data_IF_697243527633
#
_entry.id   IF_697243527633
#
_cell.length_a   1.000
_cell.length_b   1.000
_cell.length_c   1.000
_cell.angle_alpha   90.00
_cell.angle_beta   90.00
_cell.angle_gamma   90.00
#
_symmetry.space_group_name_H-M   'P 1'
#
loop_
_entity.id
_entity.type
_entity.pdbx_description
1 polymer ?
#
# COMPACT_ATOMS: atom_id res chain seq x y z
N UNK A 1 16.85 -11.63 10.44
CA UNK A 1 16.79 -11.16 9.41
C UNK A 1 15.78 -9.68 9.03
N UNK A 2 17.13 -8.79 8.98
CA UNK A 2 16.08 -7.32 8.82
C UNK A 2 15.40 -7.24 7.50
N UNK A 3 13.83 -7.55 7.77
CA UNK A 3 12.96 -7.75 6.54
C UNK A 3 13.13 -6.28 5.84
N UNK A 4 13.31 -5.88 4.75
CA UNK A 4 12.97 -4.56 4.23
C UNK A 4 11.79 -3.99 4.50
N UNK A 5 11.42 -3.05 4.84
CA UNK A 5 10.18 -2.53 5.26
C UNK A 5 9.54 -1.73 4.18
N UNK A 6 8.31 -2.32 3.55
CA UNK A 6 7.34 -2.37 2.29
C UNK A 6 6.51 -1.22 2.78
N UNK A 7 6.53 -0.58 4.00
CA UNK A 7 5.69 0.65 3.85
C UNK A 7 6.68 1.26 5.60
N UNK A 8 6.58 2.62 5.75
CA UNK A 8 6.78 3.18 7.01
C UNK A 8 6.20 4.39 7.20
N UNK A 9 5.93 4.90 8.30
CA UNK A 9 4.77 5.83 9.01
C UNK A 9 6.00 6.86 10.06
N UNK A 10 6.24 7.66 9.72
CA UNK A 10 7.06 8.86 10.91
C UNK A 10 6.42 9.92 11.23
N UNK A 11 6.06 9.24 12.57
CA UNK A 11 5.12 10.21 13.60
C UNK A 11 5.92 10.59 14.58
N UNK A 12 5.42 11.89 15.08
CA UNK A 12 6.38 11.97 16.85
C UNK A 12 5.17 11.64 17.74
N UNK A 13 5.98 11.71 18.34
CA UNK A 13 4.80 11.38 20.06
C UNK A 13 5.86 10.28 21.25
N UNK A 14 5.42 9.83 22.22
CA UNK A 14 5.99 8.12 22.73
C UNK A 14 6.11 7.56 22.31
N UNK A 15 7.17 6.21 21.70
CA UNK A 15 6.95 4.97 20.96
C UNK A 15 5.79 3.97 21.15
N UNK A 16 5.78 4.10 23.08
CA UNK A 16 4.64 3.34 23.43
C UNK A 16 3.34 3.65 23.19
N UNK A 17 3.22 4.57 22.85
CA UNK A 17 1.77 5.48 22.91
C UNK A 17 1.44 5.02 21.08
N UNK A 18 2.31 5.40 20.24
CA UNK A 18 2.32 5.15 19.02
C UNK A 18 1.87 3.59 18.30
N UNK A 19 2.84 2.69 19.10
CA UNK A 19 2.62 1.09 18.89
C UNK A 19 1.24 0.82 18.90
N UNK A 20 0.71 1.50 20.53
CA UNK A 20 -0.50 1.05 20.85
C UNK A 20 -1.59 1.34 19.94
N UNK A 21 -1.75 2.60 19.47
CA UNK A 21 -2.49 2.87 18.57
C UNK A 21 -2.31 2.82 17.23
N UNK A 22 -1.04 2.46 16.93
CA UNK A 22 -1.06 1.74 15.33
C UNK A 22 -1.92 0.26 15.11
N UNK A 23 -1.92 -0.03 16.49
CA UNK A 23 -1.94 -2.10 16.46
C UNK A 23 -3.66 -1.31 16.61
N UNK A 24 -4.06 -0.66 17.32
CA UNK A 24 -5.64 -0.99 17.21
C UNK A 24 -5.90 -0.48 15.87
N UNK A 25 -5.40 0.50 15.36
CA UNK A 25 -5.67 0.81 13.66
C UNK A 25 -6.04 -0.38 13.10
N UNK A 26 -4.65 -1.32 12.56
CA UNK A 26 -4.57 -2.14 11.59
C UNK A 26 -4.89 -3.68 12.47
N UNK A 27 -5.04 -3.74 13.52
CA UNK A 27 -5.60 -4.75 13.87
C UNK A 27 -6.68 -4.90 15.49
N UNK A 28 -8.25 -4.14 15.41
CA UNK A 28 -9.04 -3.59 15.84
C UNK A 28 -9.11 -5.02 16.92
N UNK A 29 -8.96 -6.19 16.88
CA UNK A 29 -9.88 -7.61 17.27
C UNK A 29 -8.22 -8.14 18.01
N UNK A 30 -7.08 -7.74 17.78
CA UNK A 30 -5.57 -8.00 18.29
C UNK A 30 -6.12 -8.73 19.67
N UNK A 31 -5.38 -9.54 20.17
CA UNK A 31 -5.48 -10.31 21.34
C UNK A 31 -3.74 -11.20 21.68
N UNK A 32 -3.41 -10.57 22.35
CA UNK A 32 -1.54 -11.10 22.49
C UNK A 32 -1.85 -12.63 23.02
N UNK A 33 -3.01 -13.53 23.53
CA UNK A 33 -2.97 -15.08 23.92
C UNK A 33 -3.44 -15.77 22.71
N UNK A 34 -3.52 -15.13 21.09
CA UNK A 34 -3.85 -15.94 20.39
C UNK A 34 -2.33 -16.41 19.53
N UNK A 35 -1.68 -15.83 19.67
CA UNK A 35 0.00 -15.80 19.28
C UNK A 35 0.07 -14.89 17.73
N UNK A 36 -0.76 -14.02 17.76
CA UNK A 36 -0.80 -13.28 16.34
C UNK A 36 0.68 -12.18 16.75
N UNK A 37 1.52 -12.32 15.47
CA UNK A 37 2.49 -11.26 15.34
C UNK A 37 2.38 -10.55 14.80
N UNK A 38 2.73 -9.14 15.23
CA UNK A 38 2.85 -7.44 15.20
C UNK A 38 2.91 -7.43 13.54
N UNK A 39 2.35 -6.83 13.16
CA UNK A 39 2.34 -6.26 11.31
C UNK A 39 3.42 -5.53 11.23
N UNK A 40 3.70 -4.82 12.02
CA UNK A 40 5.20 -3.91 12.30
C UNK A 40 5.78 -3.94 13.45
N UNK A 41 7.13 -2.86 13.44
CA UNK A 41 8.05 -2.52 14.38
C UNK A 41 7.72 -1.08 14.56
N UNK A 42 8.13 -0.84 15.92
CA UNK A 42 8.47 0.84 16.28
C UNK A 42 9.64 1.09 16.35
N UNK A 43 10.15 1.76 15.24
CA UNK A 43 11.66 2.04 15.36
C UNK A 43 11.84 3.42 15.99
N UNK A 44 12.72 3.76 17.32
CA UNK A 44 12.72 5.17 18.09
C UNK A 44 13.35 5.68 17.13
N UNK A 45 13.47 6.71 16.60
CA UNK A 45 14.71 7.85 16.19
C UNK A 45 15.12 8.45 17.41
N UNK A 46 16.01 8.95 17.06
CA UNK A 46 17.03 10.05 17.77
C UNK A 46 16.57 11.61 17.86
N UNK A 47 15.50 11.62 17.17
CA UNK A 47 14.63 12.69 17.13
C UNK A 47 13.65 13.46 17.92
N UNK A 48 12.74 13.76 17.71
CA UNK A 48 10.84 14.43 18.32
C UNK A 48 9.92 12.98 17.14
N UNK A 49 10.61 12.31 16.51
CA UNK A 49 9.86 11.51 15.51
C UNK A 49 10.39 9.72 15.35
N UNK A 50 9.80 9.30 15.67
CA UNK A 50 9.78 7.93 15.63
C UNK A 50 9.18 6.98 13.87
N UNK A 51 9.61 5.73 14.14
CA UNK A 51 9.00 5.14 12.45
C UNK A 51 8.20 3.63 12.92
N UNK A 52 7.08 3.88 12.52
CA UNK A 52 6.60 2.79 12.33
C UNK A 52 6.89 1.86 11.55
N UNK A 53 7.70 0.56 10.74
CA UNK A 53 7.34 -0.10 9.91
C UNK A 53 7.03 -1.42 9.19
N UNK A 54 6.59 -1.67 8.32
CA UNK A 54 5.62 -2.94 7.91
C UNK A 54 6.59 -3.73 6.82
N UNK A 55 6.72 -4.68 6.79
CA UNK A 55 7.63 -5.42 5.97
C UNK A 55 6.83 -6.52 5.41
N UNK A 56 5.45 -6.31 5.70
CA UNK A 56 4.48 -7.70 5.33
C UNK A 56 3.75 -6.82 4.31
N UNK A 57 3.36 -7.10 2.51
CA UNK A 57 2.81 -6.78 1.25
C UNK A 57 1.55 -6.58 1.88
N UNK A 58 1.03 -7.21 2.82
CA UNK A 58 -0.70 -7.27 2.74
C UNK A 58 -1.47 -6.24 3.57
N UNK A 59 -0.37 -5.45 4.02
CA UNK A 59 -0.71 -3.98 4.65
C UNK A 59 0.15 -3.08 3.79
N UNK A 60 0.16 -3.42 3.10
CA UNK A 60 0.70 -2.05 2.29
C UNK A 60 -0.78 -0.95 1.81
N UNK A 61 -0.97 -0.32 2.18
CA UNK A 61 -2.18 1.00 2.59
C UNK A 61 -2.44 1.34 3.89
N UNK A 62 -1.64 0.58 4.98
CA UNK A 62 -1.74 0.48 6.28
C UNK A 62 -0.95 1.80 6.66
N UNK A 63 -0.11 2.17 6.24
CA UNK A 63 0.36 3.56 6.74
C UNK A 63 -0.38 4.38 6.58
N UNK A 64 -1.33 4.84 5.31
CA UNK A 64 -2.47 6.13 5.37
C UNK A 64 -3.02 5.87 6.80
N UNK A 65 -4.11 4.54 6.97
CA UNK A 65 -4.85 4.60 8.34
C UNK A 65 -4.51 4.84 9.41
N UNK A 66 -2.83 4.76 9.40
CA UNK A 66 -2.35 4.95 10.91
C UNK A 66 -2.37 6.13 11.34
N UNK A 67 -1.34 6.93 9.72
CA UNK A 67 -1.12 8.19 9.44
C UNK A 67 -1.93 9.78 9.75
N UNK A 68 -3.31 9.20 8.74
CA UNK A 68 -4.64 9.91 8.80
C UNK A 68 -5.11 9.96 10.17
N UNK A 69 -5.20 8.54 11.12
CA UNK A 69 -5.56 8.87 12.48
C UNK A 69 -4.35 9.33 13.08
N UNK A 70 -3.44 9.44 13.33
CA UNK A 70 -2.02 10.07 14.20
C UNK A 70 -2.14 11.49 13.83
N UNK A 71 -2.21 11.73 13.06
CA UNK A 71 -2.45 12.84 11.78
C UNK A 71 -3.18 14.18 12.99
N UNK A 72 -4.68 13.57 13.09
CA UNK A 72 -5.75 13.69 13.89
C UNK A 72 -5.30 14.30 14.78
N UNK A 73 -4.29 13.55 16.01
CA UNK A 73 -4.04 13.46 17.13
C UNK A 73 -2.31 14.28 17.48
N UNK A 74 -1.96 14.85 16.42
CA UNK A 74 -0.83 15.85 16.48
C UNK A 74 -1.10 16.80 15.55
N UNK A 75 0.01 18.09 16.43
CA UNK A 75 0.01 19.43 15.84
C UNK A 75 1.10 19.35 14.57
N UNK A 76 2.00 18.35 14.69
CA UNK A 76 2.94 17.84 13.81
C UNK A 76 2.47 16.94 12.98
N UNK A 77 3.45 17.09 11.68
CA UNK A 77 2.83 16.19 10.43
C UNK A 77 3.49 15.02 10.83
N UNK A 78 2.51 13.81 10.57
CA UNK A 78 2.74 12.85 10.24
C UNK A 78 3.12 12.11 8.91
N UNK A 79 4.05 11.44 8.47
CA UNK A 79 4.61 11.05 7.28
C UNK A 79 4.23 9.70 6.77
N UNK A 80 3.68 9.33 6.11
CA UNK A 80 3.55 7.86 5.71
C UNK A 80 3.95 7.38 3.93
N UNK A 81 5.30 6.59 3.97
CA UNK A 81 5.85 6.42 3.07
C UNK A 81 5.45 4.96 2.47
N UNK A 82 5.04 4.86 1.31
CA UNK A 82 4.60 3.82 0.49
C UNK A 82 6.08 3.13 0.16
N UNK A 83 6.79 1.85 0.09
CA UNK A 83 7.97 1.85 -0.24
C UNK A 83 8.03 -0.10 -1.31
N UNK A 84 6.93 -0.29 -0.86
CA UNK A 84 6.36 -1.42 -1.97
C UNK A 84 6.37 -1.25 -3.31
N UNK A 85 6.43 -0.15 -3.76
CA UNK A 85 6.07 0.08 -4.98
C UNK A 85 6.97 1.77 -5.69
N UNK A 86 7.39 1.40 -6.60
CA UNK A 86 8.91 2.20 -7.02
C UNK A 86 8.12 3.28 -8.17
N UNK A 87 8.03 4.78 -8.31
CA UNK A 87 8.54 5.40 -7.25
C UNK A 87 8.12 4.68 -5.50
N UNK A 88 8.93 5.05 -4.99
CA UNK A 88 8.20 5.52 -3.42
C UNK A 88 7.59 6.78 -3.17
N UNK A 89 6.09 6.86 -2.39
CA UNK A 89 5.84 7.38 -2.63
C UNK A 89 5.92 7.95 -0.98
N UNK A 90 5.81 9.46 -0.72
CA UNK A 90 5.98 10.16 0.68
C UNK A 90 4.87 10.99 0.92
N UNK A 91 3.97 10.89 1.65
CA UNK A 91 2.44 12.12 1.94
C UNK A 91 2.71 12.22 3.45
N UNK A 92 2.49 13.56 3.27
CA UNK A 92 2.64 14.30 4.66
C UNK A 92 1.65 14.15 5.10
N UNK A 93 0.77 14.15 6.23
CA UNK A 93 -0.50 14.37 7.04
C UNK A 93 -0.54 15.63 8.15
N UNK A 94 -1.38 16.34 8.02
CA UNK A 94 -1.51 17.33 8.91
C UNK A 94 -3.26 17.30 9.03
N UNK A 95 -3.78 16.90 10.73
CA UNK A 95 -5.30 17.15 10.73
C UNK A 95 -6.05 16.68 9.62
N UNK A 96 -5.88 15.04 9.33
CA UNK A 96 -6.31 14.39 8.47
C UNK A 96 -6.38 14.87 7.25
N UNK A 97 -5.84 15.54 6.80
CA UNK A 97 -5.64 16.35 5.54
C UNK A 97 -3.93 15.61 5.03
N UNK A 98 -4.04 15.23 3.70
CA UNK A 98 -2.73 14.23 3.51
C UNK A 98 -2.02 15.58 2.02
N UNK A 99 -1.46 15.26 1.65
CA UNK A 99 -0.22 16.34 0.55
C UNK A 99 0.78 15.10 0.51
N UNK A 100 0.84 14.67 -1.14
CA UNK A 100 2.29 13.92 -1.33
C UNK A 100 3.20 15.19 -1.89
N UNK A 101 4.70 14.44 -1.44
CA UNK A 101 5.85 15.07 -1.14
C UNK A 101 6.88 14.42 -2.39
N UNK A 102 7.29 15.36 -3.37
CA UNK A 102 8.48 14.88 -4.08
C UNK A 102 9.86 14.83 -3.37
N UNK A 103 9.91 13.95 -2.38
CA UNK A 103 10.87 14.16 -1.67
C UNK A 103 11.60 12.42 -1.21
N UNK A 104 12.96 12.76 -1.50
CA UNK A 104 13.80 11.62 -1.14
C UNK A 104 13.08 10.81 0.32
N UNK A 105 12.90 9.44 0.70
CA UNK A 105 12.19 9.33 1.90
C UNK A 105 13.23 8.68 2.93
N UNK A 106 14.37 8.21 2.49
CA UNK A 106 15.46 8.05 3.48
C UNK A 106 16.17 9.66 3.71
N UNK A 107 16.41 10.79 3.17
CA UNK A 107 16.93 11.91 3.31
C UNK A 107 15.59 12.46 4.09
N UNK A 108 14.22 12.33 4.07
CA UNK A 108 13.08 12.82 5.23
C UNK A 108 13.49 11.98 6.38
N UNK A 109 13.10 10.79 6.07
CA UNK A 109 13.69 9.66 7.42
C UNK A 109 14.65 10.35 8.60
N UNK A 110 16.02 10.59 7.96
CA UNK A 110 17.65 11.06 8.22
C UNK A 110 17.18 12.05 8.79
N UNK A 111 16.26 13.35 8.05
CA UNK A 111 16.19 14.78 8.50
C UNK A 111 15.43 14.83 10.18
N UNK A 112 14.53 13.54 9.72
CA UNK A 112 14.01 13.71 11.29
C UNK A 112 14.40 12.93 12.26
N UNK A 113 15.78 12.36 12.21
CA UNK A 113 15.98 11.95 13.46
C UNK A 113 15.46 10.13 13.07
N UNK A 114 15.04 9.94 12.22
CA UNK A 114 14.85 8.68 12.37
C UNK A 114 14.70 7.57 11.26
N UNK A 115 16.21 7.63 11.10
CA UNK A 115 16.72 6.69 9.44
C UNK A 115 15.90 5.25 9.93
N UNK A 116 15.75 4.95 8.60
CA UNK A 116 14.52 3.57 7.77
C UNK A 116 15.45 2.72 7.65
N UNK A 117 15.30 1.32 8.29
CA UNK A 117 16.47 0.09 7.82
C UNK A 117 16.75 0.33 5.84
N UNK A 118 17.62 0.69 5.62
CA UNK A 118 18.36 0.40 4.85
C UNK A 118 18.08 -0.87 3.78
N UNK A 119 18.40 -0.70 2.68
CA UNK A 119 18.68 -2.23 1.33
C UNK A 119 19.72 -2.12 2.23
N UNK A 120 20.35 -3.43 2.45
CA UNK A 120 21.60 -3.89 2.63
C UNK A 120 22.11 -3.84 1.34
N UNK A 121 23.32 -2.89 0.94
CA UNK A 121 23.57 -2.96 0.15
C UNK A 121 23.79 -4.30 -0.81
N UNK A 122 22.81 -4.47 -1.96
CA UNK A 122 23.09 -5.84 -2.65
C UNK A 122 24.38 -6.84 -2.48
N UNK A 123 24.62 -7.95 -1.69
CA UNK A 123 25.85 -8.58 -2.27
C UNK A 123 25.32 -9.13 -3.94
N UNK A 124 25.94 -9.33 -4.40
CA UNK A 124 25.33 -10.14 -6.23
C UNK A 124 23.97 -11.02 -6.02
N UNK A 125 23.24 -10.70 -5.47
CA UNK A 125 22.22 -11.33 -5.84
C UNK A 125 20.77 -10.64 -6.61
N UNK A 126 19.90 -10.84 -7.72
CA UNK A 126 19.37 -10.73 -8.60
C UNK A 126 18.59 -9.58 -8.32
N UNK A 127 19.12 -8.12 -8.91
CA UNK A 127 18.23 -6.90 -8.82
C UNK A 127 16.97 -7.65 -8.22
N UNK A 128 16.06 -7.07 -7.16
CA UNK A 128 15.19 -7.25 -6.74
C UNK A 128 14.53 -6.42 -7.64
N UNK A 129 13.26 -6.78 -8.56
CA UNK A 129 12.90 -5.30 -9.65
C UNK A 129 11.84 -4.90 -9.17
N UNK A 130 11.37 -3.63 -9.02
CA UNK A 130 10.76 -2.98 -8.67
C UNK A 130 8.81 -3.69 -8.61
N UNK A 131 8.57 -3.91 -7.63
CA UNK A 131 6.62 -4.38 -7.87
C UNK A 131 6.12 -2.86 -8.15
N UNK A 132 5.30 -3.44 -8.87
CA UNK A 132 4.49 -2.96 -10.22
C UNK A 132 3.09 -2.58 -9.51
N UNK A 133 2.01 -1.40 -9.18
CA UNK A 133 0.64 -1.67 -8.84
C UNK A 133 -0.35 -0.81 -10.20
N UNK A 134 -1.85 -1.69 -10.40
CA UNK A 134 -2.25 -1.86 -10.54
C UNK A 134 -3.80 -2.13 -10.45
N UNK A 135 -5.07 -1.70 -10.80
CA UNK A 135 -6.52 -2.34 -9.92
C UNK A 135 -7.15 -2.66 -10.99
N UNK A 136 -8.44 -3.65 -11.18
CA UNK A 136 -9.57 -3.61 -11.25
C UNK A 136 -10.46 -3.20 -10.61
N UNK A 137 -11.15 -1.71 -10.56
CA UNK A 137 -12.75 -1.64 -10.15
C UNK A 137 -13.87 -1.80 -10.89
N UNK A 138 -14.81 -3.33 -10.08
CA UNK A 138 -15.67 -3.72 -10.89
C UNK A 138 -17.33 -2.42 -10.15
N UNK A 139 -18.27 -2.07 -11.73
CA UNK A 139 -19.20 -1.20 -10.70
C UNK A 139 -18.91 0.42 -10.72
N UNK A 140 -17.88 1.01 -11.10
CA UNK A 140 -17.43 2.16 -11.04
C UNK A 140 -16.90 2.42 -12.51
N UNK A 141 -18.04 3.48 -13.19
CA UNK A 141 -16.95 4.20 -14.56
C UNK A 141 -15.85 5.19 -14.29
N UNK A 142 -15.19 5.47 -15.34
CA UNK A 142 -13.59 5.88 -15.44
C UNK A 142 -14.01 7.76 -14.95
N UNK A 143 -15.20 7.90 -15.40
CA UNK A 143 -15.69 9.11 -15.25
C UNK A 143 -16.03 9.75 -14.07
N UNK A 144 -16.89 8.44 -13.05
CA UNK A 144 -17.29 8.51 -11.74
C UNK A 144 -15.94 8.23 -10.71
N UNK A 145 -15.20 7.90 -11.12
CA UNK A 145 -13.85 7.21 -10.24
C UNK A 145 -12.93 8.79 -10.05
N UNK A 146 -13.05 9.24 -12.07
CA UNK A 146 -12.12 10.52 -11.99
C UNK A 146 -12.83 11.78 -11.22
N UNK A 147 -14.09 11.49 -11.19
CA UNK A 147 -14.91 12.85 -10.65
C UNK A 147 -14.73 12.56 -8.93
N UNK A 148 -14.82 10.72 -8.14
CA UNK A 148 -14.39 11.09 -7.14
C UNK A 148 -13.47 11.38 -6.56
N UNK A 149 -12.15 11.19 -6.91
CA UNK A 149 -10.49 11.27 -6.56
C UNK A 149 -10.31 13.16 -6.78
N UNK A 150 -10.93 13.12 -7.59
CA UNK A 150 -10.73 15.01 -7.45
C UNK A 150 -11.82 15.65 -6.56
N UNK A 151 -12.79 15.18 -5.88
CA UNK A 151 -13.26 15.51 -4.91
C UNK A 151 -13.00 15.15 -3.51
N UNK A 152 -12.43 14.29 -3.41
CA UNK A 152 -11.28 13.24 -2.11
C UNK A 152 -10.12 14.43 -1.79
N UNK A 153 -9.65 14.88 -2.52
CA UNK A 153 -8.48 15.80 -2.23
C UNK A 153 -6.92 14.55 -2.08
N UNK A 154 -7.39 13.46 -3.32
CA UNK A 154 -6.60 12.17 -2.96
C UNK A 154 -5.45 13.10 -4.01
N UNK A 155 -4.18 12.79 -3.18
CA UNK A 155 -2.81 13.42 -3.18
C UNK A 155 -2.47 13.33 -4.50
N UNK A 156 -2.56 12.16 -5.24
CA UNK A 156 -1.93 12.24 -6.93
C UNK A 156 -2.82 12.92 -7.60
N UNK A 157 -1.81 13.71 -7.99
CA UNK A 157 -2.45 15.02 -9.04
C UNK A 157 -3.00 13.80 -10.33
N UNK A 158 -4.47 14.55 -10.85
CA UNK A 158 -5.04 13.83 -12.12
C UNK A 158 -3.48 13.95 -12.92
N UNK A 159 -3.09 12.19 -13.78
CA UNK A 159 -2.91 12.46 -14.74
C UNK A 159 -1.37 11.31 -14.14
N UNK A 160 -0.90 11.12 -12.65
CA UNK A 160 -0.15 10.30 -12.09
C UNK A 160 -0.36 8.71 -12.39
N UNK A 161 -2.15 8.36 -12.93
CA UNK A 161 -2.80 7.48 -13.53
C UNK A 161 -3.67 7.71 -14.15
N UNK A 162 -3.83 6.80 -15.23
CA UNK A 162 -4.90 6.43 -15.67
C UNK A 162 -6.30 5.78 -15.63
N UNK A 163 -7.42 5.78 -15.89
CA UNK A 163 -8.17 5.69 -16.07
C UNK A 163 -8.66 5.29 -16.90
N UNK A 164 -9.31 3.99 -17.64
CA UNK A 164 -9.91 3.18 -18.51
C UNK A 164 -11.05 2.27 -18.25
N UNK A 165 -12.16 2.70 -19.00
CA UNK A 165 -13.00 1.61 -18.83
C UNK A 165 -12.89 0.18 -19.59
N UNK A 166 -12.89 -0.67 -19.03
CA UNK A 166 -12.87 -1.72 -20.07
C UNK A 166 -14.28 -3.17 -19.81
N UNK A 167 -14.14 -3.80 -20.27
CA UNK A 167 -15.56 -4.72 -20.24
C UNK A 167 -15.32 -5.34 -19.52
N UNK A 168 -14.50 -5.50 -18.55
CA UNK A 168 -14.56 -5.91 -16.63
C UNK A 168 -14.91 -4.95 -15.79
N UNK A 169 -14.51 -3.87 -16.53
CA UNK A 169 -15.06 -2.81 -15.00
C UNK A 169 -13.80 -1.30 -15.68
N UNK A 170 -13.29 -0.91 -14.29
CA UNK A 170 -12.82 0.10 -14.62
C UNK A 170 -11.30 -0.28 -14.50
N UNK A 171 -10.24 -0.39 -15.22
CA UNK A 171 -8.63 -0.12 -14.96
C UNK A 171 -8.11 0.95 -14.45
N UNK A 172 -7.26 0.85 -12.94
CA UNK A 172 -6.47 1.63 -12.71
C UNK A 172 -5.21 1.19 -12.75
N UNK A 173 -4.25 1.91 -13.58
CA UNK A 173 -2.93 1.69 -13.91
C UNK A 173 -2.14 2.67 -13.95
N UNK A 174 -0.57 3.10 -13.76
CA UNK A 174 0.31 3.77 -14.05
C UNK A 174 1.25 3.85 -15.02
N UNK A 175 2.01 4.54 -15.70
CA UNK A 175 3.21 4.69 -16.64
C UNK A 175 4.65 4.69 -15.84
N UNK A 176 4.03 5.19 -14.05
CA UNK A 176 5.13 5.11 -13.60
C UNK A 176 5.18 3.54 -12.54
N UNK A 177 4.78 3.26 -12.45
CA UNK A 177 4.36 1.92 -11.46
C UNK A 177 3.61 1.80 -10.47
N UNK A 178 3.15 2.90 -10.04
CA UNK A 178 2.62 2.70 -8.42
C UNK A 178 1.36 3.80 -9.30
N UNK A 179 0.08 3.49 -8.68
CA UNK A 179 -1.23 4.07 -8.82
C UNK A 179 -1.52 4.73 -7.40
N UNK A 180 -0.56 4.86 -6.59
CA UNK A 180 -0.47 5.25 -5.21
C UNK A 180 -1.74 4.78 -4.70
N UNK A 181 -3.16 5.58 -3.94
CA UNK A 181 -4.22 5.50 -3.44
C UNK A 181 -5.16 5.26 -4.19
N UNK A 182 -5.51 5.59 -5.14
CA UNK A 182 -6.74 5.43 -6.30
C UNK A 182 -7.66 4.16 -6.01
N UNK A 183 -7.02 2.84 -5.90
CA UNK A 183 -8.24 1.84 -5.56
C UNK A 183 -8.29 1.68 -4.24
N UNK A 184 -8.12 1.94 -3.58
CA UNK A 184 -8.51 2.40 -2.00
C UNK A 184 -9.04 3.52 -2.18
N UNK A 185 -8.95 4.60 -2.62
CA UNK A 185 -9.28 5.80 -2.36
C UNK A 185 -11.44 5.64 -3.05
N UNK A 186 -11.11 4.71 -3.83
CA UNK A 186 -12.34 4.47 -5.10
C UNK A 186 -13.19 3.46 -4.45
N UNK A 187 -12.70 2.41 -3.69
CA UNK A 187 -13.12 1.33 -2.72
C UNK A 187 -13.84 2.18 -1.46
N UNK A 188 -13.75 2.90 -0.98
CA UNK A 188 -14.07 3.57 0.29
C UNK A 188 -15.39 4.50 -0.62
N UNK A 189 -15.18 5.01 -1.70
CA UNK A 189 -16.51 6.21 -2.23
C UNK A 189 -17.17 5.72 -2.86
N UNK A 190 -16.76 4.21 -2.98
CA UNK A 190 -18.14 3.45 -3.69
C UNK A 190 -17.59 1.62 -2.92
N UNK A 191 -18.77 1.89 -1.83
CA UNK A 191 -18.94 0.56 -1.15
C UNK A 191 -18.94 -0.77 -1.67
N UNK A 192 -20.08 -0.22 -2.92
CA UNK A 192 -20.71 -1.63 -3.58
C UNK A 192 -19.62 -2.48 -4.68
N UNK A 193 -18.63 -1.41 -4.79
CA UNK A 193 -17.44 -2.01 -6.19
C UNK A 193 -16.82 -3.01 -5.34
N UNK A 194 -16.06 -3.81 -5.73
CA UNK A 194 -15.34 -4.98 -5.86
C UNK A 194 -14.39 -4.32 -6.44
N UNK A 195 -12.69 -4.08 -5.72
CA UNK A 195 -11.77 -3.81 -6.02
C UNK A 195 -10.60 -4.76 -6.02
N UNK A 196 -10.24 -5.06 -7.30
CA UNK A 196 -8.73 -6.26 -6.94
C UNK A 196 -7.19 -5.29 -7.48
N UNK A 197 -6.73 -5.12 -6.32
CA UNK A 197 -5.63 -4.65 -6.06
C UNK A 197 -4.63 -5.47 -6.61
N UNK A 198 -3.91 -5.47 -7.66
CA UNK A 198 -2.81 -6.66 -8.09
C UNK A 198 -1.27 -5.71 -8.00
N UNK A 199 -0.33 -6.05 -7.19
CA UNK A 199 0.85 -5.79 -6.65
C UNK A 199 1.56 -7.31 -7.46
N UNK A 200 2.86 -6.35 -8.25
CA UNK A 200 3.58 -7.64 -9.14
C UNK A 200 5.08 -7.08 -9.69
N UNK A 201 6.11 -8.01 -9.32
CA UNK A 201 7.18 -8.17 -10.00
C UNK A 201 6.94 -8.25 -11.60
N UNK A 202 8.18 -7.93 -12.41
CA UNK A 202 8.01 -7.85 -13.66
C UNK A 202 8.05 -9.22 -14.23
N UNK A 203 8.51 -10.02 -13.48
CA UNK A 203 8.41 -11.71 -14.13
C UNK A 203 7.45 -12.31 -13.69
N UNK A 204 6.45 -11.82 -12.76
CA UNK A 204 5.64 -12.52 -12.36
C UNK A 204 5.76 -13.49 -11.42
N UNK A 205 6.91 -13.59 -10.69
CA UNK A 205 7.47 -14.36 -9.53
C UNK A 205 6.84 -14.18 -7.98
N UNK A 206 6.84 -13.05 -7.66
CA UNK A 206 5.97 -12.34 -7.08
C UNK A 206 4.77 -11.36 -7.69
N UNK A 207 3.84 -11.97 -6.50
CA UNK A 207 2.43 -11.62 -7.73
C UNK A 207 0.95 -11.43 -6.47
N UNK A 208 0.14 -10.52 -6.15
CA UNK A 208 -0.32 -10.36 -5.03
C UNK A 208 -1.51 -10.25 -5.29
N UNK A 209 -2.82 -10.36 -4.73
CA UNK A 209 -4.05 -9.66 -5.47
C UNK A 209 -4.69 -9.21 -4.16
N UNK A 210 -4.69 -8.01 -3.66
CA UNK A 210 -5.92 -8.16 -2.56
C UNK A 210 -7.61 -7.61 -3.30
N UNK A 211 -8.40 -8.39 -2.49
CA UNK A 211 -9.81 -7.94 -2.92
C UNK A 211 -10.12 -7.16 -2.12
N UNK A 212 -10.44 -5.79 -2.95
CA UNK A 212 -11.18 -4.72 -1.34
C UNK A 212 -12.51 -4.40 -1.76
N UNK A 213 -13.21 -4.16 -0.71
CA UNK A 213 -14.70 -3.54 -0.85
C UNK A 213 -15.20 -2.66 0.26
N UNK A 214 -15.34 -1.54 0.38
CA UNK A 214 -15.70 -0.26 1.31
C UNK A 214 -14.17 0.12 2.04
N UNK A 215 -13.42 -0.02 1.07
CA UNK A 215 -11.53 0.27 1.17
C UNK A 215 -11.25 -0.89 2.14
N UNK A 216 -11.67 -1.80 3.20
CA UNK A 216 -10.94 -3.10 3.40
C UNK A 216 -10.75 -3.93 2.77
N UNK A 217 -9.51 -4.67 2.41
CA UNK A 217 -9.26 -5.68 2.18
C UNK A 217 -10.21 -6.87 2.49
N UNK A 218 -10.67 -8.03 2.08
CA UNK A 218 -11.63 -9.00 1.68
C UNK A 218 -10.78 -10.55 2.06
N UNK A 219 -10.28 -10.75 1.27
CA UNK A 219 -9.25 -11.88 0.53
C UNK A 219 -7.93 -11.48 -0.30
N UNK A 220 -7.42 -12.89 0.03
CA UNK A 220 -5.95 -12.18 -0.93
C UNK A 220 -5.13 -13.60 -1.58
N UNK A 221 -4.88 -13.06 -3.17
CA UNK A 221 -4.27 -14.66 -3.89
C UNK A 221 -2.71 -13.76 -3.25
N UNK A 222 -1.90 -14.98 -3.29
CA UNK A 222 -0.40 -14.75 -2.90
C UNK A 222 0.16 -15.94 -3.97
N UNK A 223 1.58 -15.58 -5.06
CA UNK A 223 2.32 -16.02 -5.42
C UNK A 223 3.25 -15.58 -4.91
N UNK A 224 4.93 -16.34 -4.60
CA UNK A 224 4.41 -17.83 -3.63
C UNK A 224 3.75 -17.11 -2.57
N UNK A 225 2.68 -18.30 -2.27
CA UNK A 225 1.81 -18.44 -1.13
C UNK A 225 2.92 -17.61 0.54
N UNK A 226 2.22 -16.74 0.84
CA UNK A 226 2.52 -16.21 2.44
C UNK A 226 2.46 -17.38 3.58
N UNK A 227 3.54 -17.22 4.19
CA UNK A 227 3.77 -18.11 5.56
C UNK A 227 2.88 -17.81 6.32
N UNK A 228 2.43 -16.59 6.71
CA UNK A 228 1.20 -16.18 7.65
C UNK A 228 0.11 -15.07 6.78
N UNK A 229 -0.80 -15.56 6.37
CA UNK A 229 -1.46 -14.78 5.54
C UNK A 229 -2.17 -14.26 6.13
N UNK A 230 -2.83 -13.02 6.12
CA UNK A 230 -4.01 -11.97 7.02
C UNK A 230 -5.14 -12.06 6.53
N UNK A 231 -5.78 -11.80 5.91
CA UNK A 231 -6.80 -11.82 4.47
C UNK A 231 -6.82 -13.60 4.38
N UNK A 232 -8.22 -14.04 4.36
CA UNK A 232 -8.60 -15.03 4.06
C UNK A 232 -7.94 -15.29 2.43
N UNK A 233 -7.03 -16.41 2.23
CA UNK A 233 -6.36 -17.29 1.05
C UNK A 233 -7.40 -17.51 0.23
N UNK A 234 -7.59 -17.04 -0.89
CA UNK A 234 -8.32 -18.09 -1.72
C UNK A 234 -7.23 -18.44 -3.04
N UNK A 235 -7.70 -19.87 -3.70
CA UNK A 235 -6.86 -20.65 -4.13
C UNK A 235 -6.96 -19.84 -5.98
N UNK A 236 -8.25 -18.99 -6.08
CA UNK A 236 -8.30 -18.42 -7.16
C UNK A 236 -8.72 -17.19 -7.02
N UNK A 237 -8.12 -16.40 -8.32
CA UNK A 237 -9.06 -14.92 -8.86
C UNK A 237 -9.97 -15.26 -9.56
N UNK A 238 -11.37 -15.25 -9.81
CA UNK A 238 -12.12 -15.36 -10.69
C UNK A 238 -12.17 -16.44 -11.71
N UNK A 239 -11.73 -17.52 -10.40
CA UNK A 239 -11.68 -19.17 -11.47
C UNK A 239 -9.86 -19.27 -11.74
N UNK A 240 -9.44 -18.17 -11.82
CA UNK A 240 -7.96 -18.68 -11.93
C UNK A 240 -6.68 -18.73 -11.28
N UNK A 241 -5.63 -19.60 -11.45
CA UNK A 241 -4.72 -19.93 -10.11
C UNK A 241 -3.32 -19.63 -10.83
N UNK A 242 -3.06 -18.82 -11.47
CA UNK A 242 -1.95 -18.74 -12.24
C UNK A 242 -1.95 -17.05 -12.52
N UNK A 243 -0.53 -16.57 -12.47
CA UNK A 243 -1.02 -15.23 -12.52
C UNK A 243 -1.04 -14.61 -14.09
N UNK A 244 -0.56 -14.95 -14.45
CA UNK A 244 -1.30 -14.64 -16.15
C UNK A 244 -2.77 -15.11 -16.39
N UNK A 245 -3.46 -15.85 -15.80
CA UNK A 245 -4.30 -16.12 -15.85
C UNK A 245 -5.55 -15.28 -15.30
N UNK A 246 -4.71 -14.84 -13.99
CA UNK A 246 -5.66 -13.91 -13.21
C UNK A 246 -5.59 -12.66 -13.77
N UNK A 247 -4.37 -12.01 -14.85
CA UNK A 247 -4.66 -10.91 -15.00
C UNK A 247 -5.37 -10.98 -16.24
N UNK A 248 -5.15 -11.77 -17.14
CA UNK A 248 -6.54 -11.65 -18.25
C UNK A 248 -7.59 -12.12 -18.01
N UNK A 249 -8.31 -12.62 -16.76
CA UNK A 249 -9.75 -12.26 -16.18
C UNK A 249 -10.05 -10.97 -15.81
N UNK A 250 -8.64 -10.04 -14.92
CA UNK A 250 -9.36 -8.92 -14.69
C UNK A 250 -9.22 -8.25 -15.69
N UNK A 251 -8.91 -8.81 -16.86
CA UNK A 251 -8.36 -7.69 -18.42
C UNK A 251 -6.98 -6.66 -18.24
N UNK A 252 -6.56 -6.81 -16.95
CA UNK A 252 -5.08 -6.04 -16.69
C UNK A 252 -4.34 -6.34 -17.50
N UNK A 253 -3.49 -6.05 -18.53
CA UNK A 253 -2.72 -6.51 -19.43
C UNK A 253 -0.89 -6.89 -18.64
N UNK A 254 -0.44 -7.40 -19.22
CA UNK A 254 0.89 -7.86 -18.14
C UNK A 254 1.87 -7.42 -18.23
N UNK A 255 1.87 -6.55 -19.29
CA UNK A 255 2.99 -5.73 -19.98
C UNK A 255 3.21 -4.33 -18.85
N UNK A 256 2.26 -4.08 -18.22
CA UNK A 256 2.08 -2.98 -17.17
C UNK A 256 2.96 -3.05 -16.30
N UNK A 257 3.45 -4.27 -15.83
CA UNK A 257 3.79 -5.15 -15.04
C UNK A 257 5.77 -5.32 -15.36
N UNK A 258 5.98 -4.91 -16.79
CA UNK A 258 7.55 -5.46 -17.48
C UNK A 258 7.83 -4.14 -17.50
N UNK A 259 9.19 -4.40 -17.02
CA UNK A 259 10.40 -3.16 -17.20
C UNK A 259 10.72 -2.85 -18.62
N UNK A 260 10.07 -1.86 -19.64
CA UNK A 260 10.92 -1.51 -20.28
C UNK A 260 12.17 -1.10 -20.34
#
# INVERSE_FOLDING_TARGET
MSRWPLWAVLAPGEPARLESRALTLVMPDWNEEDGEEQPFEVIPGSGGYHAIVGTDPSYVGAEMQIAEALSLESDEPVYSIERANDPWTVTSWRNGSLEILEVDPDSLAESLGCPLPSREKPSDSPTIKPLRKAALVEGVRAEEAHRALQEADDPFPPGHYRLEDTPRGLLIASGTGNIGYADITVSELYPHATVYAVIASPDLHEFFVTVRRGGEGVEEFAQPPEDFPRLPVVGDIKGERSPERILAALGIPAEWFRNE
#
